data_IF_225878754679
#
_entry.id   IF_225878754679
#
_cell.length_a   1.000
_cell.length_b   1.000
_cell.length_c   1.000
_cell.angle_alpha   90.00
_cell.angle_beta   90.00
_cell.angle_gamma   90.00
#
_symmetry.space_group_name_H-M   'P 1'
#
loop_
_entity.id
_entity.type
_entity.pdbx_description
1 polymer ?
#
# COMPACT_ATOMS: atom_id res chain seq x y z
N UNK A 1 5.31 11.14 -6.70
CA UNK A 1 5.19 10.18 -7.22
C UNK A 1 3.85 10.57 -7.85
N UNK A 2 3.56 10.27 -8.88
CA UNK A 2 1.90 10.36 -9.46
C UNK A 2 0.81 8.97 -9.44
N UNK A 3 -0.03 9.01 -9.39
CA UNK A 3 -0.87 8.15 -8.94
C UNK A 3 -0.72 6.74 -9.87
N UNK A 4 -0.79 6.99 -10.90
CA UNK A 4 0.01 5.60 -11.93
C UNK A 4 0.93 4.94 -11.62
N UNK A 5 1.97 6.12 -11.01
CA UNK A 5 3.71 5.61 -10.45
C UNK A 5 2.95 4.40 -9.33
N UNK A 6 2.52 5.25 -8.62
CA UNK A 6 1.74 4.36 -7.10
C UNK A 6 1.33 3.29 -7.27
N UNK A 7 0.24 2.87 -8.20
CA UNK A 7 -0.17 2.08 -8.96
C UNK A 7 0.27 0.80 -9.16
N UNK A 8 1.41 1.47 -10.35
CA UNK A 8 2.14 0.09 -10.87
C UNK A 8 3.35 0.10 -10.04
N UNK A 9 3.62 1.14 -8.97
CA UNK A 9 4.54 -0.17 -7.92
C UNK A 9 3.72 -0.55 -7.09
N UNK A 10 2.66 -0.68 -6.17
CA UNK A 10 1.97 -1.34 -5.48
C UNK A 10 1.36 -2.71 -6.27
N UNK A 11 1.65 -2.72 -7.52
CA UNK A 11 1.28 -4.17 -8.31
C UNK A 11 2.32 -4.85 -8.64
N UNK A 12 3.90 -3.60 -8.40
CA UNK A 12 4.80 -4.51 -9.13
C UNK A 12 5.48 -5.61 -7.67
N UNK A 13 5.14 -4.93 -6.10
CA UNK A 13 5.44 -5.17 -5.38
C UNK A 13 4.48 -6.64 -4.87
N UNK A 14 3.03 -6.46 -5.64
CA UNK A 14 2.16 -7.55 -5.04
C UNK A 14 2.52 -8.54 -6.06
N UNK A 15 2.38 -8.38 -7.23
CA UNK A 15 3.24 -9.16 -7.75
C UNK A 15 4.36 -10.17 -7.50
N UNK A 16 5.47 -9.69 -7.38
CA UNK A 16 6.96 -10.03 -6.68
C UNK A 16 6.65 -11.13 -5.28
N UNK A 17 5.92 -10.21 -4.44
CA UNK A 17 5.68 -10.90 -3.10
C UNK A 17 4.95 -11.96 -2.72
N UNK A 18 3.97 -11.77 -3.80
CA UNK A 18 2.95 -12.56 -3.38
C UNK A 18 2.22 -13.64 -4.37
N UNK A 19 2.51 -13.42 -5.87
CA UNK A 19 2.06 -14.14 -6.34
C UNK A 19 3.26 -15.01 -7.68
N UNK A 20 4.34 -14.74 -6.67
CA UNK A 20 5.92 -15.17 -7.72
C UNK A 20 5.91 -14.81 -9.26
N UNK A 21 5.89 -13.55 -9.51
CA UNK A 21 6.23 -12.42 -10.08
C UNK A 21 4.79 -12.12 -11.62
N UNK A 22 3.66 -13.00 -10.89
CA UNK A 22 2.51 -13.20 -11.56
C UNK A 22 2.50 -13.68 -12.92
N UNK A 23 2.69 -14.96 -13.19
CA UNK A 23 3.15 -15.15 -14.67
C UNK A 23 2.11 -15.53 -15.61
N UNK A 24 1.20 -15.08 -15.47
CA UNK A 24 -0.18 -14.87 -16.11
C UNK A 24 -0.99 -13.45 -16.76
N UNK A 25 -0.24 -12.56 -15.79
CA UNK A 25 -0.51 -11.16 -15.79
C UNK A 25 -1.83 -10.98 -15.44
N UNK A 26 -2.34 -11.46 -14.42
CA UNK A 26 -3.46 -10.98 -14.15
C UNK A 26 -4.29 -10.59 -13.10
N UNK A 27 -3.01 -10.14 -12.80
CA UNK A 27 -3.35 -9.13 -11.30
C UNK A 27 -3.22 -7.25 -12.24
N UNK A 28 -4.74 -6.60 -11.76
CA UNK A 28 -4.55 -5.64 -12.49
C UNK A 28 -4.82 -4.44 -11.51
N UNK A 29 -4.76 -2.71 -11.78
CA UNK A 29 -5.82 -2.13 -10.39
C UNK A 29 -6.57 -2.30 -9.39
N UNK A 30 -7.41 -2.69 -10.64
CA UNK A 30 -9.40 -3.63 -10.10
C UNK A 30 -8.90 -4.62 -9.67
N UNK A 31 -7.94 -5.00 -9.73
CA UNK A 31 -8.59 -7.00 -9.25
C UNK A 31 -8.56 -7.49 -7.69
N UNK A 32 -9.89 -7.72 -7.34
CA UNK A 32 -10.28 -8.01 -5.70
C UNK A 32 -9.29 -9.17 -5.30
N UNK A 33 -8.38 -8.10 -4.63
CA UNK A 33 -7.29 -8.73 -3.80
C UNK A 33 -7.85 -9.53 -2.91
N UNK A 34 -8.57 -9.16 -2.21
CA UNK A 34 -8.98 -10.11 -0.69
C UNK A 34 -9.69 -11.23 -1.26
N UNK A 35 -10.22 -11.05 -1.98
CA UNK A 35 -11.64 -12.43 -2.53
C UNK A 35 -11.17 -13.63 -3.50
N UNK A 36 -9.16 -12.85 -3.87
CA UNK A 36 -8.52 -13.72 -4.75
C UNK A 36 -7.65 -14.58 -3.64
N UNK A 37 -8.19 -13.89 -2.05
CA UNK A 37 -6.79 -14.24 -1.13
C UNK A 37 -5.16 -13.55 -1.17
N UNK A 38 -5.41 -12.87 -1.80
CA UNK A 38 -3.52 -12.48 -1.77
C UNK A 38 -3.48 -11.47 -1.09
N UNK A 39 -4.45 -10.80 -0.50
CA UNK A 39 -4.70 -9.74 0.22
C UNK A 39 -5.45 -10.69 1.74
N UNK A 40 -4.57 -11.02 2.82
CA UNK A 40 -4.92 -11.47 4.32
C UNK A 40 -4.43 -10.16 5.37
N UNK A 41 -4.58 -10.63 6.30
CA UNK A 41 -4.11 -10.06 7.73
C UNK A 41 -3.19 -10.23 7.66
N UNK A 42 -1.59 -11.18 7.05
CA UNK A 42 -0.41 -11.43 7.32
C UNK A 42 0.21 -10.28 6.13
N UNK A 43 -0.42 -10.67 4.90
CA UNK A 43 0.34 -9.80 3.60
C UNK A 43 -0.39 -8.50 3.55
N UNK A 44 -1.24 -8.16 4.40
CA UNK A 44 -1.13 -6.36 4.52
C UNK A 44 -1.01 -5.95 5.11
N UNK A 45 -0.01 -7.34 6.33
CA UNK A 45 0.65 -6.19 7.08
C UNK A 45 2.28 -6.12 6.84
N UNK A 46 2.30 -6.67 5.89
CA UNK A 46 3.77 -7.06 4.79
C UNK A 46 3.83 -5.78 3.98
N UNK A 47 2.26 -5.54 3.12
CA UNK A 47 2.22 -4.52 2.76
C UNK A 47 2.82 -2.98 3.56
N UNK A 48 1.84 -3.25 4.58
CA UNK A 48 1.89 -1.59 5.11
C UNK A 48 3.24 -1.82 5.31
N UNK A 49 4.28 -2.42 6.04
CA UNK A 49 5.42 -2.54 6.21
C UNK A 49 6.70 -2.08 4.59
N UNK A 50 6.26 -2.43 3.40
CA UNK A 50 6.56 -2.02 2.55
C UNK A 50 6.40 -0.72 2.14
N UNK A 51 5.10 0.07 2.17
CA UNK A 51 4.55 1.55 1.83
C UNK A 51 5.10 2.80 2.95
N UNK A 52 5.75 1.66 4.38
CA UNK A 52 6.11 2.50 5.09
C UNK A 52 7.47 2.67 4.89
N UNK A 53 8.57 1.69 4.46
CA UNK A 53 9.68 1.55 4.06
C UNK A 53 10.43 2.15 3.25
N UNK A 54 9.57 1.69 2.03
CA UNK A 54 10.13 2.25 0.78
C UNK A 54 9.10 3.50 -0.03
N UNK A 55 8.45 3.64 0.71
CA UNK A 55 7.25 5.09 0.34
C UNK A 55 7.43 6.23 0.96
N UNK A 56 7.86 5.90 2.98
CA UNK A 56 7.55 6.62 3.35
C UNK A 56 6.60 6.95 4.45
N UNK A 57 5.13 6.19 3.99
CA UNK A 57 3.88 6.81 4.41
C UNK A 57 3.60 5.59 5.55
N UNK A 58 2.98 6.12 6.35
CA UNK A 58 2.66 5.39 7.53
C UNK A 58 1.20 5.64 7.44
N UNK A 59 0.47 3.99 7.60
CA UNK A 59 -1.04 4.00 7.12
C UNK A 59 -1.45 3.97 8.41
N UNK A 60 -2.42 5.07 8.51
CA UNK A 60 -3.45 4.94 9.85
C UNK A 60 -4.16 3.82 10.12
N UNK A 61 -3.97 3.07 11.79
CA UNK A 61 -4.68 2.13 11.51
C UNK A 61 -5.93 2.09 11.15
N UNK A 62 -7.16 3.27 11.44
CA UNK A 62 -8.05 3.14 10.89
C UNK A 62 -8.68 3.33 9.57
N UNK A 63 -8.01 3.54 8.95
CA UNK A 63 -7.65 2.95 7.69
C UNK A 63 -7.30 1.97 7.15
N UNK A 64 -7.06 1.01 7.78
CA UNK A 64 -6.38 -0.53 7.40
C UNK A 64 -8.01 -1.15 7.81
N UNK A 65 -8.77 -1.19 6.51
CA UNK A 65 -10.30 -2.25 6.22
C UNK A 65 -10.26 -2.55 5.16
N UNK A 66 -11.40 -3.91 4.36
CA UNK A 66 -11.15 -3.93 3.38
C UNK A 66 -11.97 -3.04 1.96
N UNK A 67 -12.45 -1.95 2.77
CA UNK A 67 -13.07 -1.41 1.86
C UNK A 67 -12.00 0.08 0.94
N UNK A 68 -10.66 0.02 1.90
CA UNK A 68 -9.74 0.73 0.86
C UNK A 68 -8.42 -0.61 0.46
N UNK A 69 -8.53 -2.05 0.79
CA UNK A 69 -7.37 -2.57 0.60
C UNK A 69 -7.94 -3.98 -0.31
N UNK A 70 -9.19 -3.67 -0.99
CA UNK A 70 -9.85 -4.05 -1.78
C UNK A 70 -9.41 -5.07 -2.96
N UNK A 71 -8.91 -3.72 -3.70
CA UNK A 71 -7.89 -3.76 -5.24
C UNK A 71 -6.48 -2.73 -4.49
N UNK A 72 -6.21 -2.36 -5.77
CA UNK A 72 -4.52 -1.45 -5.81
C UNK A 72 -4.69 -0.19 -6.02
N UNK A 73 -5.91 0.42 -6.48
CA UNK A 73 -6.37 1.35 -7.07
C UNK A 73 -7.13 2.35 -5.89
N UNK A 74 -8.03 1.27 -4.99
CA UNK A 74 -8.21 1.83 -3.65
C UNK A 74 -7.40 1.81 -2.45
N UNK A 75 -6.50 1.44 -2.61
CA UNK A 75 -5.04 1.58 -1.73
C UNK A 75 -3.81 3.14 -2.14
N UNK A 76 -4.27 3.07 -3.42
CA UNK A 76 -3.38 4.26 -4.21
C UNK A 76 -4.28 5.59 -3.84
N UNK A 77 -5.71 5.42 -3.88
CA UNK A 77 -6.65 6.69 -3.48
C UNK A 77 -6.35 7.18 -2.15
N UNK A 78 -6.33 5.81 -1.39
CA UNK A 78 -6.59 5.95 -0.02
C UNK A 78 -4.99 6.80 0.57
N UNK A 79 -3.86 6.75 -0.07
CA UNK A 79 -2.63 7.15 -0.14
C UNK A 79 -2.70 8.48 -0.56
N UNK A 80 -3.14 8.71 -1.48
CA UNK A 80 -3.27 10.18 -2.20
C UNK A 80 -4.43 10.86 -1.17
N UNK A 81 -5.20 10.72 -0.65
CA UNK A 81 -6.22 11.14 0.49
C UNK A 81 -5.54 11.10 1.81
N UNK A 82 -4.39 10.56 1.59
CA UNK A 82 -3.78 10.94 3.42
C UNK A 82 -3.22 12.28 2.97
N UNK A 83 -3.31 12.85 4.46
CA UNK A 83 -2.75 14.39 4.89
C UNK A 83 -0.94 14.11 4.86
N UNK A 84 -0.54 14.83 3.63
CA UNK A 84 0.86 14.86 3.66
C UNK A 84 1.46 15.51 5.13
N UNK A 85 1.68 14.68 6.19
CA UNK A 85 2.21 14.94 7.54
C UNK A 85 3.94 15.38 6.97
N UNK A 86 3.83 16.69 6.78
CA UNK A 86 5.05 17.23 6.81
C UNK A 86 5.80 17.07 7.87
N UNK A 87 7.06 16.31 7.73
CA UNK A 87 8.25 16.49 8.56
C UNK A 87 7.92 15.91 10.24
N UNK A 88 7.80 15.17 10.81
CA UNK A 88 7.44 16.05 12.51
C UNK A 88 9.18 16.14 12.34
N UNK A 89 9.17 17.61 12.68
CA UNK A 89 10.52 18.44 13.01
C UNK A 89 10.85 17.47 14.23
N UNK A 90 11.79 16.75 14.10
CA UNK A 90 12.97 16.74 15.36
C UNK A 90 13.62 18.03 15.56
N UNK A 91 12.77 18.74 16.09
CA UNK A 91 13.17 19.88 17.46
C UNK A 91 12.64 19.61 18.79
N UNK A 92 14.35 19.18 19.17
CA UNK A 92 14.72 19.28 20.10
C UNK A 92 14.19 19.59 21.42
N UNK A 93 14.05 19.22 22.43
CA UNK A 93 13.87 19.82 24.07
C UNK A 93 14.75 18.80 24.44
N UNK A 94 16.03 19.71 24.94
CA UNK A 94 17.11 19.65 25.62
C UNK A 94 16.86 19.79 26.74
N UNK A 95 17.46 19.04 27.78
CA UNK A 95 17.61 19.17 29.33
C UNK A 95 18.03 20.55 29.80
#
# INVERSE_FOLDING_TARGET
>A
MSHDQLSEHLISFIRDRFLAGDPRGELTATSPLLEWGVLDSLNTAVLLTHIRDDLGIAIPPAKVSARFFKDVRSIAEMIDDLPQTAKADGAHHGA
#
